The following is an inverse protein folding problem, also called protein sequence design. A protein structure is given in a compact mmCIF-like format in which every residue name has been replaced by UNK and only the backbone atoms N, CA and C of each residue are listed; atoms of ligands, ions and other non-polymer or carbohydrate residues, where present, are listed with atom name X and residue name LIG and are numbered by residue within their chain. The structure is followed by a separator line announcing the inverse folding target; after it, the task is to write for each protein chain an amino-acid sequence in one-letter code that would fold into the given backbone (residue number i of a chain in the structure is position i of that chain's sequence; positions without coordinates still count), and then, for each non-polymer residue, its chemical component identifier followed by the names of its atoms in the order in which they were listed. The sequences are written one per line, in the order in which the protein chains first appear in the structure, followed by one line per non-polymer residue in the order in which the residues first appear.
data_IF_609589480594
#
_entry.id   IF_609589480594
#
_cell.length_a   1.000
_cell.length_b   1.000
_cell.length_c   1.000
_cell.angle_alpha   90.00
_cell.angle_beta   90.00
_cell.angle_gamma   90.00
#
_symmetry.space_group_name_H-M   'P 1'
#
loop_
_entity.id
_entity.type
_entity.pdbx_description
1 polymer ?
#
# COMPACT_ATOMS: atom_id res chain seq x y z
N UNK A 1 6.31 -8.84 -8.35
CA UNK A 1 4.74 -9.54 -8.32
C UNK A 1 3.76 -9.07 -8.93
N UNK A 2 2.78 -9.69 -10.03
CA UNK A 2 1.94 -8.74 -10.64
C UNK A 2 0.89 -8.68 -9.87
N UNK A 3 -0.20 -7.61 -9.31
CA UNK A 3 -1.20 -7.14 -8.59
C UNK A 3 -2.25 -6.90 -9.94
N UNK A 4 -2.19 -6.64 -10.84
CA UNK A 4 -3.27 -5.92 -11.71
C UNK A 4 -2.45 -5.60 -13.09
N UNK A 5 -3.28 -5.52 -14.54
CA UNK A 5 -2.69 -5.33 -15.58
C UNK A 5 -2.28 -4.27 -15.52
N UNK A 6 -0.49 -4.14 -15.99
CA UNK A 6 0.51 -2.67 -15.63
C UNK A 6 0.76 -2.84 -13.91
N UNK A 7 0.32 -3.35 -13.07
CA UNK A 7 0.92 -3.04 -11.62
C UNK A 7 1.83 -4.08 -10.96
N UNK A 8 2.83 -3.96 -11.29
CA UNK A 8 4.55 -4.66 -10.48
C UNK A 8 3.92 -4.48 -9.21
N UNK A 9 4.32 -5.37 -8.39
CA UNK A 9 5.11 -4.87 -6.68
C UNK A 9 6.19 -5.63 -7.04
N UNK A 10 7.22 -4.46 -6.59
CA UNK A 10 9.05 -5.16 -6.05
C UNK A 10 8.94 -5.30 -4.37
N UNK A 11 9.52 -6.19 -4.13
CA UNK A 11 10.11 -6.60 -2.90
C UNK A 11 11.64 -6.67 -2.44
N UNK A 12 11.79 -5.85 -1.88
CA UNK A 12 13.68 -5.53 -1.27
C UNK A 12 13.97 -7.55 -0.86
N UNK A 13 14.93 -7.89 -0.97
CA UNK A 13 15.08 -9.33 -0.45
C UNK A 13 16.43 -9.40 0.07
N UNK A 14 16.99 -9.07 1.01
CA UNK A 14 18.25 -8.67 1.83
C UNK A 14 18.91 -10.03 2.37
N UNK A 15 20.39 -10.21 1.52
CA UNK A 15 20.86 -11.41 1.81
C UNK A 15 21.33 -11.36 3.06
N UNK A 16 21.55 -12.52 3.84
CA UNK A 16 22.55 -12.42 5.35
C UNK A 16 23.38 -13.79 4.76
N UNK A 17 24.63 -13.81 5.98
CA UNK A 17 25.24 -15.13 5.89
C UNK A 17 26.06 -15.39 4.70
N UNK A 18 26.60 -14.25 3.98
CA UNK A 18 27.39 -14.93 2.33
C UNK A 18 28.44 -15.18 2.46
N UNK A 19 28.93 -16.84 2.56
CA UNK A 19 30.26 -17.31 2.81
C UNK A 19 30.95 -16.55 1.02
N UNK A 20 30.81 -16.55 0.49
CA UNK A 20 31.32 -15.93 -1.35
C UNK A 20 30.56 -15.24 -2.17
N UNK A 21 31.04 -14.13 -2.64
CA UNK A 21 30.34 -13.04 -3.46
C UNK A 21 29.77 -13.28 -4.05
N UNK A 22 29.54 -14.61 -4.67
CA UNK A 22 28.95 -15.26 -6.04
C UNK A 22 27.72 -16.50 -5.44
N UNK A 23 27.61 -16.93 -4.42
CA UNK A 23 27.19 -17.75 -3.87
C UNK A 23 25.75 -16.87 -2.83
N UNK A 24 24.41 -17.68 -2.95
CA UNK A 24 23.23 -16.68 -2.32
C UNK A 24 23.59 -17.06 -0.72
N UNK A 25 23.46 -15.71 -0.19
CA UNK A 25 23.47 -16.23 1.58
C UNK A 25 22.68 -17.01 2.12
N UNK A 26 22.98 -18.04 3.24
CA UNK A 26 22.08 -18.62 3.91
C UNK A 26 20.52 -18.19 4.42
N UNK A 27 20.52 -17.41 4.37
CA UNK A 27 19.10 -16.65 4.47
C UNK A 27 18.86 -15.39 4.05
N UNK A 28 17.53 -15.17 3.95
CA UNK A 28 16.80 -13.99 3.28
C UNK A 28 16.08 -13.49 3.91
N UNK A 29 16.37 -11.99 4.00
CA UNK A 29 15.05 -11.25 4.47
C UNK A 29 14.33 -10.20 3.89
N UNK A 30 13.03 -10.44 4.18
CA UNK A 30 11.96 -9.53 3.38
C UNK A 30 11.02 -8.64 4.87
N UNK A 31 11.84 -7.32 5.14
CA UNK A 31 11.34 -6.96 6.40
C UNK A 31 11.65 -7.43 7.38
N UNK A 32 11.15 -7.96 8.31
CA UNK A 32 11.54 -8.46 9.58
C UNK A 32 11.34 -10.04 9.55
N UNK A 33 11.06 -10.68 8.34
CA UNK A 33 10.91 -11.58 8.22
C UNK A 33 12.08 -12.40 7.49
N UNK A 34 12.48 -13.42 7.59
CA UNK A 34 13.87 -14.92 7.34
C UNK A 34 12.84 -15.65 6.86
N UNK A 35 14.15 -16.14 5.38
CA UNK A 35 13.36 -16.99 4.81
C UNK A 35 14.46 -17.81 5.01
N UNK A 36 14.79 -19.32 4.32
CA UNK A 36 15.88 -19.90 3.86
C UNK A 36 16.59 -20.49 2.46
N UNK A 37 14.96 -20.01 1.90
CA UNK A 37 15.41 -19.89 0.10
C UNK A 37 14.03 -19.70 -0.49
N UNK A 38 14.42 -19.14 -1.60
CA UNK A 38 13.60 -18.24 -2.96
C UNK A 38 12.05 -19.22 -3.01
N UNK A 39 12.03 -20.46 -2.71
CA UNK A 39 10.74 -21.36 -2.79
C UNK A 39 10.09 -21.25 -1.75
N UNK A 40 10.49 -21.00 -0.30
CA UNK A 40 9.65 -20.65 0.91
C UNK A 40 9.51 -19.22 0.64
N UNK A 41 9.74 -18.14 0.36
CA UNK A 41 9.92 -17.05 0.12
C UNK A 41 8.50 -17.11 -0.64
N UNK A 42 8.50 -17.79 -2.11
CA UNK A 42 7.38 -18.23 -3.03
C UNK A 42 6.23 -18.47 -2.30
N UNK A 43 6.47 -19.65 -1.48
CA UNK A 43 5.03 -20.38 -0.58
C UNK A 43 4.69 -19.68 0.28
N UNK A 44 4.86 -19.22 1.17
CA UNK A 44 4.93 -18.53 2.73
C UNK A 44 4.74 -16.74 2.21
N UNK A 45 5.12 -16.02 1.60
CA UNK A 45 4.79 -14.57 1.33
C UNK A 45 4.04 -14.85 0.14
N UNK A 46 4.67 -15.04 -1.07
CA UNK A 46 3.59 -14.28 -2.23
C UNK A 46 2.54 -15.32 -2.72
N UNK A 47 2.20 -16.36 -2.41
CA UNK A 47 1.44 -17.19 -2.73
C UNK A 47 0.18 -16.62 -1.81
N UNK A 48 0.24 -16.38 -0.95
CA UNK A 48 -0.85 -16.09 -0.09
C UNK A 48 -1.25 -14.39 -0.18
N UNK A 49 -0.24 -13.91 -0.77
CA UNK A 49 -0.51 -12.53 -1.26
C UNK A 49 -1.26 -12.56 -2.34
N UNK A 50 -0.62 -13.17 -3.21
CA UNK A 50 -1.61 -13.51 -4.20
C UNK A 50 -3.12 -14.25 -4.13
N UNK A 51 -3.14 -14.83 -3.69
CA UNK A 51 -4.60 -15.25 -3.35
C UNK A 51 -5.19 -14.67 -2.45
N UNK A 52 -4.98 -13.33 -2.16
CA UNK A 52 -5.53 -12.04 -1.22
C UNK A 52 -5.64 -11.32 -2.21
N UNK A 53 -5.24 -11.13 -2.78
CA UNK A 53 -5.60 -9.87 -4.41
C UNK A 53 -6.15 -10.37 -4.85
N UNK A 54 -6.04 -11.82 -5.46
CA UNK A 54 -7.53 -11.75 -6.59
C UNK A 54 -8.84 -12.24 -5.46
N UNK A 55 -8.81 -12.14 -3.99
CA UNK A 55 -9.93 -12.39 -3.82
C UNK A 55 -10.41 -10.80 -3.72
N UNK A 56 -10.18 -9.70 -3.32
CA UNK A 56 -10.35 -8.59 -4.14
C UNK A 56 -11.03 -8.05 -5.43
N UNK A 57 -10.26 -8.09 -6.15
CA UNK A 57 -9.95 -8.33 -7.62
C UNK A 57 -11.41 -9.25 -8.21
N UNK A 58 -11.59 -10.09 -7.89
CA UNK A 58 -12.73 -11.04 -8.25
C UNK A 58 -14.24 -10.54 -7.58
N UNK A 59 -14.19 -9.85 -6.52
CA UNK A 59 -15.31 -9.56 -5.34
C UNK A 59 -16.19 -8.45 -6.26
N UNK A 60 -17.54 -9.18 -5.83
CA UNK A 60 -18.98 -8.16 -6.89
C UNK A 60 -18.93 -6.82 -6.72
N UNK A 61 -18.52 -6.33 -5.71
CA UNK A 61 -17.90 -4.78 -5.63
C UNK A 61 -16.81 -3.91 -6.21
N UNK A 62 -15.98 -4.77 -6.78
CA UNK A 62 -14.70 -4.60 -7.31
C UNK A 62 -15.38 -3.58 -8.55
N UNK A 63 -13.89 -2.68 -8.70
CA UNK A 63 -14.54 -1.23 -9.66
C UNK A 63 -12.74 -1.30 -10.75
N UNK A 64 -13.33 -1.18 -11.40
CA UNK A 64 -11.68 -0.60 -12.20
C UNK A 64 -11.44 1.08 -12.47
N UNK A 65 -11.00 1.15 -11.69
CA UNK A 65 -11.30 2.88 -11.73
C UNK A 65 -9.49 3.45 -12.18
N UNK A 66 -9.37 2.75 -13.12
CA UNK A 66 -7.92 2.79 -13.80
C UNK A 66 -6.63 3.48 -12.61
N UNK A 67 -6.65 2.40 -11.62
CA UNK A 67 -5.93 2.55 -10.84
C UNK A 67 -6.13 3.57 -9.64
N UNK A 68 -7.42 3.65 -9.08
CA UNK A 68 -7.77 3.79 -7.94
C UNK A 68 -8.08 5.54 -8.07
N UNK A 69 -8.20 5.68 -8.97
CA UNK A 69 -8.96 7.51 -9.84
C UNK A 69 -10.27 7.67 -8.50
N UNK A 70 -9.76 8.82 -7.61
CA UNK A 70 -10.93 8.89 -6.98
C UNK A 70 -12.36 9.51 -7.64
N UNK A 71 -12.01 10.51 -8.36
CA UNK A 71 -13.35 10.94 -9.30
C UNK A 71 -14.01 10.41 -10.35
N UNK A 72 -13.13 8.88 -10.92
CA UNK A 72 -14.12 7.70 -11.46
C UNK A 72 -14.72 6.88 -10.34
N UNK A 73 -14.20 7.08 -9.08
CA UNK A 73 -14.77 6.14 -7.78
C UNK A 73 -16.52 7.47 -7.51
N UNK A 74 -15.79 8.04 -7.19
CA UNK A 74 -16.85 9.42 -6.84
C UNK A 74 -18.02 9.53 -7.62
N UNK A 75 -17.72 9.30 -8.68
CA UNK A 75 -19.09 9.37 -9.69
C UNK A 75 -19.65 8.37 -10.13
N UNK A 76 -19.35 7.03 -10.12
CA UNK A 76 -19.94 5.49 -9.82
C UNK A 76 -20.32 5.38 -8.28
N UNK A 77 -20.31 5.78 -7.06
CA UNK A 77 -20.94 6.21 -6.02
C UNK A 77 -21.89 6.95 -5.98
N UNK A 78 -21.99 8.39 -6.62
CA UNK A 78 -23.01 9.59 -6.83
C UNK A 78 -23.95 8.28 -7.50
N UNK A 79 -23.99 7.95 -8.75
CA UNK A 79 -25.06 7.21 -9.59
C UNK A 79 -25.31 6.08 -8.69
N UNK A 80 -24.57 4.99 -8.34
CA UNK A 80 -25.38 4.34 -7.08
C UNK A 80 -26.41 4.82 -6.19
N UNK A 81 -25.73 5.85 -5.26
CA UNK A 81 -26.56 6.71 -4.57
C UNK A 81 -27.85 7.91 -5.26
N UNK A 82 -28.11 7.77 -6.14
CA UNK A 82 -29.50 8.41 -6.95
C UNK A 82 -30.11 7.39 -7.00
N UNK A 83 -29.95 5.73 -7.08
CA UNK A 83 -30.41 4.69 -7.80
C UNK A 83 -31.29 4.29 -6.34
N UNK A 84 -30.20 4.40 -5.32
CA UNK A 84 -30.60 3.70 -4.40
C UNK A 84 -30.51 4.82 -2.64
N UNK A 85 -31.59 5.59 -2.99
CA UNK A 85 -30.71 6.74 -1.80
C UNK A 85 -30.50 6.60 -0.21
N UNK A 86 -31.29 4.98 0.27
CA UNK A 86 -31.43 4.83 1.23
C UNK A 86 -30.23 3.83 1.26
N UNK A 87 -29.68 3.82 0.65
CA UNK A 87 -28.23 2.58 0.70
C UNK A 87 -26.82 3.25 1.03
N UNK A 88 -26.26 3.21 1.73
CA UNK A 88 -24.85 3.05 1.32
C UNK A 88 -24.09 2.56 0.85
N UNK A 89 -23.61 3.16 -0.56
CA UNK A 89 -23.13 2.55 -1.56
C UNK A 89 -21.79 2.05 -0.94
N UNK A 90 -20.60 1.57 -2.16
CA UNK A 90 -19.21 1.25 -1.67
C UNK A 90 -18.89 0.27 -3.00
N UNK A 91 -17.49 0.61 -3.03
CA UNK A 91 -16.48 -0.17 -4.48
C UNK A 91 -15.36 0.29 -3.64
N UNK A 92 -14.49 -1.64 -4.23
CA UNK A 92 -13.23 -1.73 -4.14
C UNK A 92 -12.45 -0.80 -5.72
N UNK A 93 -11.19 -1.11 -4.73
CA UNK A 93 -10.32 -0.44 -6.33
C UNK A 93 -9.27 -0.65 -6.15
N UNK A 94 -8.32 -1.15 -7.27
CA UNK A 94 -6.90 -0.95 -7.01
C UNK A 94 -6.15 0.07 -6.98
N UNK A 95 -5.04 0.24 -6.46
CA UNK A 95 -3.90 1.43 -6.10
C UNK A 95 -3.30 1.76 -6.86
N UNK A 96 -2.84 1.94 -8.38
CA UNK A 96 -1.61 1.59 -9.17
C UNK A 96 -0.72 2.53 -8.18
N UNK A 97 -0.47 3.62 -8.01
CA UNK A 97 0.61 4.43 -7.06
C UNK A 97 1.07 3.67 -5.79
N UNK A 98 0.20 2.55 -5.39
CA UNK A 98 0.51 1.86 -4.49
C UNK A 98 0.50 0.41 -4.59
N UNK A 99 0.93 -0.71 -4.87
CA UNK A 99 1.18 -2.03 -5.43
C UNK A 99 0.95 -2.63 -4.30
N UNK A 100 -0.47 -3.59 -4.20
CA UNK A 100 -0.73 -3.86 -2.94
C UNK A 100 -1.96 -3.93 -1.94
N UNK A 101 -2.10 -1.79 -2.32
CA UNK A 101 -2.82 -1.36 -1.41
C UNK A 101 -4.20 -1.10 -2.73
N UNK A 102 -5.28 -1.04 -1.92
CA UNK A 102 -6.38 -1.05 -2.70
C UNK A 102 -7.67 -0.24 -1.74
N UNK A 103 -8.18 0.81 -2.41
CA UNK A 103 -9.39 1.62 -1.95
C UNK A 103 -10.57 1.43 -1.83
N UNK A 104 -11.50 1.16 -0.55
CA UNK A 104 -12.69 1.23 0.08
C UNK A 104 -13.46 2.68 -0.35
N UNK A 105 -14.40 3.46 -1.31
CA UNK A 105 -14.54 4.12 -1.69
C UNK A 105 -16.24 3.82 -1.33
N UNK A 106 -16.74 4.77 -0.35
CA UNK A 106 -18.47 4.82 0.24
C UNK A 106 -18.95 6.09 -0.07
N UNK A 107 -20.07 6.33 0.13
CA UNK A 107 -21.17 7.44 0.28
C UNK A 107 -22.03 7.02 1.08
N UNK A 108 -22.02 7.63 2.45
CA UNK A 108 -22.81 7.28 3.23
C UNK A 108 -23.99 8.80 2.93
N UNK A 109 -23.44 9.58 2.99
CA UNK A 109 -24.43 11.32 2.71
C UNK A 109 -24.10 11.56 1.27
N UNK A 110 -23.96 12.63 1.19
CA UNK A 110 -23.74 13.32 0.04
C UNK A 110 -22.22 13.20 -0.30
N UNK A 111 -21.50 12.96 0.60
CA UNK A 111 -19.67 13.31 0.58
C UNK A 111 -19.07 11.51 0.13
N UNK A 112 -18.49 11.43 -1.05
CA UNK A 112 -17.55 10.18 -0.94
C UNK A 112 -16.64 10.15 0.45
N UNK A 113 -16.03 9.07 0.41
CA UNK A 113 -15.14 8.80 1.56
C UNK A 113 -14.47 7.61 0.87
N UNK A 114 -12.92 8.04 0.97
CA UNK A 114 -11.79 6.83 0.66
C UNK A 114 -10.96 6.07 1.56
N UNK A 115 -10.89 5.21 2.21
CA UNK A 115 -10.08 4.19 2.79
C UNK A 115 -9.24 3.69 2.40
N UNK A 116 -7.75 3.49 2.51
CA UNK A 116 -7.18 2.20 2.39
C UNK A 116 -6.52 1.50 3.20
N UNK A 117 -6.76 -0.04 2.33
CA UNK A 117 -6.31 -1.18 2.81
C UNK A 117 -5.23 -1.79 1.97
N UNK A 118 -4.43 -2.54 2.81
CA UNK A 118 -3.08 -2.95 2.09
C UNK A 118 -2.84 -4.59 2.40
N UNK A 119 -2.63 -5.80 1.54
CA UNK A 119 -2.88 -6.86 1.26
C UNK A 119 -1.69 -7.32 1.89
N UNK A 120 -1.24 -8.18 3.27
CA UNK A 120 0.11 -8.78 3.42
C UNK A 120 -0.21 -10.07 3.64
N UNK A 121 1.20 -10.90 4.25
CA UNK A 121 0.67 -12.32 3.76
C UNK A 121 -0.10 -13.18 4.67
N UNK A 122 -0.60 -12.75 5.59
CA UNK A 122 -1.13 -12.84 7.00
C UNK A 122 -2.88 -12.38 6.61
N UNK A 123 -3.23 -11.59 5.56
CA UNK A 123 -4.31 -11.00 5.88
C UNK A 123 -4.18 -9.44 5.15
N UNK A 124 -5.78 -8.61 5.26
CA UNK A 124 -5.98 -7.24 4.91
C UNK A 124 -5.19 -6.26 6.40
N UNK A 125 -4.42 -5.62 6.05
CA UNK A 125 -4.46 -4.67 7.20
C UNK A 125 -5.21 -3.26 6.66
N UNK A 126 -6.31 -3.05 7.65
CA UNK A 126 -6.68 -2.12 7.43
C UNK A 126 -6.84 -1.27 8.58
N UNK A 127 -7.06 0.24 8.64
CA UNK A 127 -6.28 0.94 9.39
C UNK A 127 -5.39 0.51 10.45
N UNK A 128 -5.90 -0.06 11.72
CA UNK A 128 -4.51 -0.81 12.99
C UNK A 128 -5.12 -1.80 13.18
N UNK A 129 -5.85 -2.73 12.07
CA UNK A 129 -6.52 -4.11 12.21
C UNK A 129 -6.21 -4.64 11.28
N UNK A 130 -5.91 -6.42 11.11
CA UNK A 130 -5.39 -7.32 10.26
C UNK A 130 -6.59 -8.23 10.63
N UNK A 131 -7.09 -8.62 9.48
CA UNK A 131 -8.27 -9.66 9.09
C UNK A 131 -7.54 -10.47 7.94
N UNK A 132 -8.35 -11.71 8.35
CA UNK A 132 -7.61 -12.86 7.20
C UNK A 132 -8.49 -13.36 6.17
N UNK A 133 -9.43 -12.63 6.37
CA UNK A 133 -10.20 -12.20 4.80
C UNK A 133 -11.18 -11.17 4.46
N UNK A 134 -11.31 -11.19 3.44
CA UNK A 134 -11.91 -9.84 2.93
C UNK A 134 -13.75 -9.83 3.13
N UNK A 135 -14.28 -10.82 3.16
CA UNK A 135 -15.16 -10.78 3.95
C UNK A 135 -15.52 -10.32 5.54
N UNK A 136 -14.44 -10.76 6.49
CA UNK A 136 -14.42 -10.32 7.80
C UNK A 136 -13.66 -8.32 8.17
N UNK A 137 -13.05 -7.91 7.20
CA UNK A 137 -12.71 -6.80 7.04
C UNK A 137 -14.07 -5.84 6.36
N UNK A 138 -14.79 -6.34 5.58
CA UNK A 138 -15.87 -5.27 5.03
C UNK A 138 -17.11 -5.66 6.04
N UNK A 139 -17.09 -7.12 6.57
CA UNK A 139 -18.59 -6.98 7.54
C UNK A 139 -17.68 -6.09 8.70
N UNK A 140 -16.50 -6.13 9.20
CA UNK A 140 -16.00 -5.09 10.19
C UNK A 140 -16.46 -3.33 10.25
N UNK A 141 -15.83 -3.04 8.42
CA UNK A 141 -16.39 -1.82 8.26
C UNK A 141 -17.64 -1.57 7.79
N UNK A 142 -18.53 -1.94 7.53
CA UNK A 142 -20.11 -2.25 7.64
C UNK A 142 -20.68 -1.49 9.11
N UNK A 143 -20.32 -2.16 10.12
CA UNK A 143 -20.30 -1.78 11.18
C UNK A 143 -19.68 -0.61 11.95
N UNK A 144 -18.64 0.01 11.42
CA UNK A 144 -17.48 1.18 12.03
C UNK A 144 -17.17 1.72 11.06
N UNK A 145 -17.90 2.10 9.98
CA UNK A 145 -17.48 3.37 8.39
C UNK A 145 -18.09 4.47 9.08
N UNK A 146 -18.73 4.65 10.07
CA UNK A 146 -19.09 6.59 10.88
C UNK A 146 -18.23 6.41 11.91
N UNK A 147 -17.27 5.86 12.67
CA UNK A 147 -16.30 6.09 13.56
C UNK A 147 -14.95 7.16 12.95
N UNK A 148 -15.13 7.95 13.81
CA UNK A 148 -13.67 9.19 13.37
C UNK A 148 -12.65 8.14 13.56
N UNK A 149 -11.95 7.68 12.28
CA UNK A 149 -10.50 7.42 12.33
C UNK A 149 -9.76 8.39 13.03
N UNK A 150 -8.99 8.43 14.06
CA UNK A 150 -7.98 9.31 14.22
C UNK A 150 -7.04 9.82 13.05
N UNK A 151 -7.08 10.88 12.45
CA UNK A 151 -6.35 10.90 10.90
C UNK A 151 -4.60 10.84 11.26
N UNK A 152 -4.39 9.61 11.34
CA UNK A 152 -3.20 9.41 11.14
C UNK A 152 -2.47 9.22 9.52
N UNK A 153 -2.47 10.76 8.94
CA UNK A 153 -1.88 10.46 7.73
C UNK A 153 -1.05 9.46 7.27
N UNK A 154 -1.24 8.39 6.16
CA UNK A 154 -0.24 7.73 5.68
C UNK A 154 0.91 8.08 5.26
N UNK A 155 1.61 8.68 6.05
CA UNK A 155 3.30 8.36 5.91
C UNK A 155 3.99 7.70 6.39
N UNK A 156 3.68 6.51 5.98
CA UNK A 156 3.93 4.63 6.44
C UNK A 156 3.01 3.90 5.39
N UNK A 157 2.77 3.84 4.17
CA UNK A 157 3.06 2.94 3.42
C UNK A 157 4.35 2.13 3.43
N UNK A 158 4.71 1.31 4.63
CA UNK A 158 5.85 0.34 4.80
C UNK A 158 6.61 0.15 3.56
N UNK A 159 7.31 0.78 2.86
CA UNK A 159 8.60 0.88 2.54
C UNK A 159 9.46 0.97 3.52
N UNK A 160 9.99 0.00 4.04
CA UNK A 160 11.51 0.47 4.68
C UNK A 160 11.90 1.81 4.20
N UNK A 161 12.82 2.51 4.37
CA UNK A 161 13.83 3.20 3.49
C UNK A 161 15.19 2.24 3.73
N UNK A 162 15.58 1.84 2.18
CA UNK A 162 16.87 1.15 2.28
C UNK A 162 17.60 2.01 3.33
N UNK A 163 18.40 1.31 4.08
CA UNK A 163 19.99 1.47 5.02
C UNK A 163 20.58 2.62 4.33
N UNK A 164 20.97 3.53 5.32
CA UNK A 164 22.04 4.46 4.89
C UNK A 164 23.48 3.87 4.37
N UNK A 165 23.57 3.95 3.10
CA UNK A 165 24.56 3.88 2.22
C UNK A 165 25.43 5.39 2.57
N UNK A 166 26.74 4.68 3.44
CA UNK A 166 27.52 6.05 4.45
C UNK A 166 27.75 7.38 3.35
N UNK A 167 27.66 8.26 3.14
CA UNK A 167 28.84 9.38 2.88
C UNK A 167 28.62 9.78 3.81
N UNK A 168 30.07 9.46 4.49
CA UNK A 168 30.91 10.13 5.07
C UNK A 168 31.18 11.51 4.69
N UNK A 169 31.03 12.18 5.37
CA UNK A 169 30.60 14.39 5.74
C UNK A 169 29.63 14.64 5.15
N UNK A 170 29.52 15.10 6.28
CA UNK A 170 29.10 16.43 6.13
C UNK A 170 28.33 16.91 7.80
N UNK A 171 28.93 16.57 8.77
CA UNK A 171 28.36 17.09 10.21
C UNK A 171 29.87 17.84 10.25
N UNK A 172 30.31 18.93 10.19
CA UNK A 172 30.87 19.99 10.80
C UNK A 172 30.89 21.67 10.02
N UNK A 173 30.12 22.29 10.63
CA UNK A 173 29.98 23.87 10.19
C UNK A 173 29.15 24.42 9.94
N UNK A 174 28.38 25.24 10.63
CA UNK A 174 27.18 25.90 9.49
C UNK A 174 26.21 26.70 10.73
N UNK A 175 27.03 27.13 11.77
CA UNK A 175 26.06 28.63 11.91
C UNK A 175 27.49 29.56 12.60
N UNK A 176 26.65 30.49 11.75
CA UNK A 176 27.32 32.30 11.46
C UNK A 176 27.13 32.77 10.31
N UNK A 177 25.88 33.43 9.71
CA UNK A 177 26.07 35.08 9.38
C UNK A 177 25.73 35.16 7.65
N UNK A 178 24.93 35.64 7.38
CA UNK A 178 24.77 36.76 6.47
C UNK A 178 25.62 36.41 5.10
N UNK A 179 24.86 37.12 4.05
CA UNK A 179 25.17 38.12 2.82
C UNK A 179 25.34 37.45 1.28
N UNK A 180 23.98 37.84 0.73
CA UNK A 180 24.37 38.17 -0.54
C UNK A 180 24.87 37.58 -2.07
N UNK A 181 24.06 37.56 -3.30
CA UNK A 181 24.27 37.62 -4.37
C UNK A 181 24.04 36.43 -5.53
N UNK A 182 23.90 35.91 -6.07
CA UNK A 182 23.96 35.01 -7.30
C UNK A 182 23.43 34.06 -8.02
N UNK A 183 22.70 34.33 -8.90
CA UNK A 183 21.90 33.45 -9.87
C UNK A 183 22.70 32.31 -10.97
N UNK A 184 22.00 31.02 -10.68
CA UNK A 184 22.88 30.27 -11.81
C UNK A 184 21.69 29.34 -11.49
N UNK A 185 20.89 29.14 -12.95
CA UNK A 185 19.87 28.16 -13.55
C UNK A 185 20.14 27.23 -13.99
N UNK A 186 19.72 25.97 -13.45
CA UNK A 186 19.53 24.65 -14.24
C UNK A 186 18.27 24.10 -13.96
N UNK A 187 17.98 23.60 -15.29
CA UNK A 187 16.75 22.62 -16.15
C UNK A 187 16.98 21.53 -15.04
N UNK A 188 15.81 20.63 -14.91
CA UNK A 188 14.96 19.56 -15.46
C UNK A 188 13.84 20.09 -15.74
#
# INVERSE_FOLDING_TARGET
MKVDDGILKHFDVIEKDKTQSFALGRTLLIGTEEFEDLDEIVARFMQPMVYLIREVMTHKYYRDSRGGIRDVLTELLRKEKEISPNRIPYFLSAMAEHPGCFLIAYMPNQRARFEVFSVKPDGFKFRRLMFPSLDRLIGWFKEHYNEAVSCFFVKSVDCQPACHSIRLLDVLLGFISSFSVGRVKIRW
#
